data_IF_789983189084
#
_entry.id   IF_789983189084
#
_cell.length_a   1.000
_cell.length_b   1.000
_cell.length_c   1.000
_cell.angle_alpha   90.00
_cell.angle_beta   90.00
_cell.angle_gamma   90.00
#
_symmetry.space_group_name_H-M   'P 1'
#
loop_
_entity.id
_entity.type
_entity.pdbx_description
1 polymer ?
#
# COMPACT_ATOMS: atom_id res chain seq x y z
N UNK A 1 6.10 9.86 -11.38
CA UNK A 1 7.62 9.00 -11.09
C UNK A 1 6.98 8.65 -10.26
N UNK A 2 7.31 6.79 -10.26
CA UNK A 2 7.39 6.15 -8.70
C UNK A 2 8.28 6.65 -8.10
N UNK A 3 8.59 6.79 -6.52
CA UNK A 3 9.55 6.95 -5.75
C UNK A 3 10.38 5.62 -5.18
N UNK A 4 11.64 4.73 -5.84
CA UNK A 4 12.18 3.93 -5.55
C UNK A 4 12.37 4.33 -4.16
N UNK A 5 11.83 3.29 -3.35
CA UNK A 5 12.10 2.92 -2.14
C UNK A 5 13.29 2.39 -1.58
N UNK A 6 14.00 3.06 -0.38
CA UNK A 6 15.01 2.55 -0.12
C UNK A 6 14.84 1.84 1.45
N UNK A 7 14.65 0.55 1.17
CA UNK A 7 14.14 -0.26 2.40
C UNK A 7 15.69 -0.46 3.42
N UNK A 8 15.22 0.05 4.49
CA UNK A 8 16.49 -0.47 5.70
C UNK A 8 15.58 -1.57 6.57
N UNK A 9 15.98 -2.79 6.81
CA UNK A 9 15.36 -3.96 7.52
C UNK A 9 14.31 -4.46 6.33
N UNK A 10 13.32 -4.82 6.68
CA UNK A 10 12.00 -5.50 6.85
C UNK A 10 10.33 -4.61 6.00
N UNK A 11 10.90 -3.43 6.24
CA UNK A 11 9.68 -2.37 5.49
C UNK A 11 10.30 -1.29 5.34
N UNK A 12 10.54 -0.78 4.30
CA UNK A 12 11.01 1.13 4.02
C UNK A 12 10.18 2.28 4.99
N UNK A 13 11.24 3.00 5.26
CA UNK A 13 10.40 4.52 6.16
C UNK A 13 10.20 4.92 4.83
N UNK A 14 8.81 5.31 5.14
CA UNK A 14 7.85 6.22 4.54
C UNK A 14 8.57 7.60 3.83
N UNK A 15 9.05 7.74 2.89
CA UNK A 15 9.54 8.92 1.95
C UNK A 15 8.78 10.20 2.56
N UNK A 16 8.01 10.55 2.82
CA UNK A 16 7.16 11.25 3.46
C UNK A 16 7.74 11.95 4.80
N UNK A 17 8.50 10.94 5.34
CA UNK A 17 9.00 11.44 6.54
C UNK A 17 10.71 12.00 6.59
N UNK A 18 10.71 13.26 5.66
CA UNK A 18 11.84 13.42 5.51
C UNK A 18 13.01 13.62 6.59
N UNK A 19 12.83 13.54 7.81
CA UNK A 19 13.11 13.95 8.77
C UNK A 19 13.98 12.63 9.51
N UNK A 20 13.39 11.43 9.11
CA UNK A 20 14.39 10.30 9.77
C UNK A 20 14.33 9.23 8.34
N UNK A 21 14.19 9.93 7.04
CA UNK A 21 14.26 9.05 6.31
C UNK A 21 15.96 8.90 5.67
N UNK A 22 16.40 7.88 5.62
CA UNK A 22 17.99 7.28 5.63
C UNK A 22 18.88 7.45 6.75
N UNK A 23 18.16 7.86 7.55
CA UNK A 23 18.32 8.13 9.24
C UNK A 23 18.00 7.24 10.64
N UNK A 24 16.96 6.61 9.79
CA UNK A 24 16.26 5.21 10.62
C UNK A 24 15.69 4.36 9.63
N UNK A 25 15.22 3.05 10.46
CA UNK A 25 14.54 2.50 10.33
C UNK A 25 13.25 1.60 10.66
N UNK A 26 12.39 1.42 9.77
CA UNK A 26 11.16 0.60 10.56
C UNK A 26 11.95 -0.59 11.93
N UNK A 27 11.14 -0.24 12.81
CA UNK A 27 11.54 -1.08 13.74
C UNK A 27 10.69 -2.29 13.79
N UNK A 28 11.40 -3.58 13.89
CA UNK A 28 11.12 -4.76 13.92
C UNK A 28 10.96 -5.78 15.68
N UNK A 29 10.37 -6.50 15.78
CA UNK A 29 10.62 -7.97 16.98
C UNK A 29 10.05 -8.79 16.31
N UNK A 30 11.62 -9.80 15.83
CA UNK A 30 11.36 -11.02 15.32
C UNK A 30 11.31 -10.90 13.44
N UNK A 31 9.70 -11.39 13.68
CA UNK A 31 9.25 -11.43 12.40
C UNK A 31 8.08 -10.23 12.90
N UNK A 32 8.30 -9.83 13.41
CA UNK A 32 6.62 -8.44 14.01
C UNK A 32 7.43 -7.11 13.45
N UNK A 33 7.00 -6.69 12.52
CA UNK A 33 7.14 -5.37 11.97
C UNK A 33 5.88 -4.15 12.19
N UNK A 34 6.54 -3.39 12.93
CA UNK A 34 5.77 -2.28 13.73
C UNK A 34 5.59 -1.19 12.52
N UNK A 35 4.77 -1.81 10.93
CA UNK A 35 4.47 -1.32 10.21
C UNK A 35 3.03 -1.24 9.88
N UNK A 36 2.07 -0.34 9.84
CA UNK A 36 0.92 -0.64 9.20
C UNK A 36 0.27 0.50 8.11
N UNK A 37 -0.23 0.20 7.04
CA UNK A 37 -1.10 1.00 6.15
C UNK A 37 -2.33 0.29 6.51
N UNK A 38 -3.55 0.92 6.67
CA UNK A 38 -4.71 0.92 6.70
C UNK A 38 -5.94 1.86 5.90
N UNK A 39 -6.75 1.13 5.60
CA UNK A 39 -7.63 1.63 4.25
C UNK A 39 -9.31 2.00 4.99
N UNK A 40 -10.05 2.75 4.77
CA UNK A 40 -11.58 2.99 4.53
C UNK A 40 -12.21 3.52 3.37
N UNK A 41 -13.22 3.02 3.14
CA UNK A 41 -13.87 3.47 1.71
C UNK A 41 -15.56 3.38 2.38
N UNK A 42 -16.47 4.55 1.92
CA UNK A 42 -17.72 4.62 1.85
C UNK A 42 -17.85 5.54 1.21
N UNK A 43 -18.88 4.80 0.32
CA UNK A 43 -19.27 5.65 -0.96
C UNK A 43 -20.36 6.72 -0.71
N UNK A 44 -21.48 6.22 0.53
CA UNK A 44 -21.97 6.75 0.53
C UNK A 44 -21.77 8.35 1.45
N UNK A 45 -20.81 8.07 2.23
CA UNK A 45 -20.67 10.11 2.42
C UNK A 45 -18.99 10.00 1.82
N UNK A 46 -18.82 9.55 0.72
CA UNK A 46 -17.70 9.78 0.16
C UNK A 46 -16.04 10.10 0.96
N UNK A 47 -16.06 8.88 1.41
CA UNK A 47 -15.00 8.86 2.50
C UNK A 47 -14.27 7.72 1.59
N UNK A 48 -12.91 8.27 1.57
CA UNK A 48 -11.99 7.02 0.69
C UNK A 48 -10.39 7.55 1.27
N UNK A 49 -10.49 6.86 2.76
CA UNK A 49 -9.04 7.50 3.06
C UNK A 49 -8.42 6.05 3.31
N UNK A 50 -6.91 6.67 4.00
CA UNK A 50 -5.77 5.71 4.51
C UNK A 50 -5.50 6.12 5.67
N UNK A 51 -4.63 5.86 6.32
CA UNK A 51 -3.95 5.78 7.79
C UNK A 51 -2.73 4.93 7.57
N UNK A 52 -1.75 5.60 7.34
CA UNK A 52 -0.42 4.83 7.39
C UNK A 52 0.02 4.96 9.04
N UNK A 53 1.01 3.91 9.82
CA UNK A 53 1.34 4.02 11.04
C UNK A 53 2.74 3.27 11.05
N UNK A 54 3.62 3.77 11.49
CA UNK A 54 5.37 3.15 11.68
C UNK A 54 5.84 3.51 13.13
N UNK A 55 6.30 2.34 13.55
CA UNK A 55 7.57 3.11 14.47
C UNK A 55 8.45 2.90 13.95
N UNK A 56 9.59 4.18 14.65
CA UNK A 56 10.82 4.21 13.49
C UNK A 56 12.04 4.20 14.74
N UNK A 57 13.04 3.87 14.31
CA UNK A 57 14.44 3.46 15.43
C UNK A 57 15.38 4.32 14.47
N UNK A 58 16.09 4.90 15.46
CA UNK A 58 17.28 5.97 14.58
C UNK A 58 18.25 4.87 14.26
N UNK A 59 18.86 4.63 13.40
CA UNK A 59 20.30 3.89 13.03
C UNK A 59 21.54 4.13 13.71
N UNK A 60 21.66 5.62 14.55
CA UNK A 60 23.04 6.01 14.81
C UNK A 60 22.84 6.15 17.08
N UNK A 61 21.41 6.06 17.16
CA UNK A 61 21.11 6.00 18.64
C UNK A 61 19.90 5.23 18.87
N UNK A 62 19.52 4.60 20.23
CA UNK A 62 18.64 3.95 20.54
C UNK A 62 17.20 5.27 20.90
N UNK A 63 16.94 6.11 19.89
CA UNK A 63 15.99 6.71 19.98
C UNK A 63 14.67 6.34 18.80
N UNK A 64 13.40 6.36 19.14
CA UNK A 64 12.64 5.87 18.82
C UNK A 64 11.28 6.78 18.34
N UNK A 65 10.77 6.86 17.27
CA UNK A 65 9.59 7.72 17.24
C UNK A 65 8.22 6.98 16.66
N UNK A 66 7.05 7.62 16.89
CA UNK A 66 5.97 7.37 16.18
C UNK A 66 5.51 7.62 14.66
N UNK A 67 5.62 7.66 13.37
CA UNK A 67 5.11 8.30 12.15
C UNK A 67 4.37 8.16 12.19
N UNK A 68 3.35 8.89 11.89
CA UNK A 68 1.48 8.84 11.34
C UNK A 68 1.28 9.00 10.29
N UNK A 69 0.52 8.85 9.07
CA UNK A 69 0.09 9.62 8.23
C UNK A 69 -0.94 9.28 7.55
N UNK A 70 -1.61 10.03 7.38
CA UNK A 70 -3.18 10.04 6.78
C UNK A 70 -3.51 11.07 6.18
N UNK A 71 -4.93 11.10 5.09
CA UNK A 71 -6.06 11.78 3.94
C UNK A 71 -6.59 10.93 3.02
N UNK A 72 -7.04 11.57 2.22
CA UNK A 72 -7.38 10.98 1.37
C UNK A 72 -6.49 9.90 0.22
N UNK A 73 -6.99 8.72 -0.51
CA UNK A 73 -6.15 8.05 -1.01
C UNK A 73 -5.90 8.28 -2.33
N UNK A 74 -4.37 8.65 -2.77
CA UNK A 74 -3.83 9.39 -3.70
C UNK A 74 -3.50 10.27 -4.06
N UNK A 75 -3.39 11.01 -2.52
CA UNK A 75 -3.23 12.13 -2.06
C UNK A 75 -2.09 12.23 -0.62
N UNK A 76 -0.85 13.36 -0.59
CA UNK A 76 -0.13 13.21 0.50
C UNK A 76 -0.69 13.40 1.91
N UNK A 77 -1.95 13.82 1.90
CA UNK A 77 -2.41 14.07 3.36
C UNK A 77 -1.32 14.72 4.43
N UNK A 78 -2.01 14.80 5.36
CA UNK A 78 -1.82 15.13 6.76
C UNK A 78 -0.64 14.07 7.25
N UNK A 79 0.64 14.45 8.17
CA UNK A 79 1.13 13.63 8.51
C UNK A 79 1.39 13.93 10.81
N UNK A 80 2.16 13.15 11.55
CA UNK A 80 2.90 13.47 12.67
C UNK A 80 3.98 12.72 12.77
N UNK A 81 4.88 13.32 13.39
CA UNK A 81 6.36 12.40 14.33
C UNK A 81 5.91 13.02 15.51
N UNK A 82 6.36 11.34 16.21
CA UNK A 82 5.91 11.91 17.61
C UNK A 82 7.04 11.39 18.17
N UNK A 83 8.35 12.12 18.49
CA UNK A 83 9.46 11.51 19.47
C UNK A 83 9.12 10.57 20.53
N UNK A 84 10.14 9.78 20.98
CA UNK A 84 9.53 8.63 22.22
C UNK A 84 11.14 9.07 22.78
N UNK A 85 12.33 9.21 22.34
CA UNK A 85 13.61 9.43 22.57
C UNK A 85 14.17 7.63 23.04
N UNK A 86 14.30 7.50 24.19
CA UNK A 86 14.66 5.96 24.08
C UNK A 86 13.74 5.25 24.39
N UNK A 87 12.53 5.70 25.17
CA UNK A 87 11.33 4.86 25.27
C UNK A 87 10.60 3.86 24.21
N UNK A 88 11.20 2.55 23.97
CA UNK A 88 10.46 1.78 23.05
C UNK A 88 8.87 1.45 23.73
N UNK A 89 8.65 1.25 24.91
CA UNK A 89 7.83 1.03 25.39
C UNK A 89 6.26 2.28 25.05
N UNK A 90 6.80 3.58 25.16
CA UNK A 90 6.44 4.55 25.16
C UNK A 90 5.39 4.52 23.70
N UNK A 91 6.88 4.54 22.58
CA UNK A 91 6.81 4.16 20.95
C UNK A 91 5.44 3.09 20.63
N UNK A 92 5.74 1.99 21.42
CA UNK A 92 4.81 1.04 21.24
C UNK A 92 3.59 1.33 21.66
N UNK A 93 3.04 1.79 22.56
CA UNK A 93 2.04 2.40 23.12
C UNK A 93 1.18 2.77 22.64
N UNK A 94 2.05 4.20 22.33
CA UNK A 94 1.48 4.96 21.07
C UNK A 94 1.17 4.01 20.14
N UNK A 95 1.64 2.93 19.44
CA UNK A 95 1.47 3.06 18.19
C UNK A 95 0.06 1.90 18.13
N UNK A 96 0.25 1.33 19.34
CA UNK A 96 -0.97 0.06 19.20
C UNK A 96 -1.96 1.00 19.90
N UNK A 97 -1.90 1.27 20.47
CA UNK A 97 -3.27 2.32 20.96
C UNK A 97 -3.57 3.33 19.73
N UNK A 98 -3.07 3.70 18.74
CA UNK A 98 -3.63 4.35 17.43
C UNK A 98 -4.24 3.59 16.60
N UNK A 99 -3.70 2.27 16.61
CA UNK A 99 -4.34 0.97 15.60
C UNK A 99 -5.56 0.66 16.20
N UNK A 100 -5.85 0.44 17.77
CA UNK A 100 -6.96 0.09 18.31
C UNK A 100 -7.65 1.37 17.84
N UNK A 101 -7.56 2.48 18.42
CA UNK A 101 -8.53 3.50 17.81
C UNK A 101 -9.17 3.27 16.35
N UNK A 102 -8.44 3.14 15.46
CA UNK A 102 -9.13 3.01 14.00
C UNK A 102 -9.24 2.00 13.49
N UNK A 103 -9.34 0.56 14.33
CA UNK A 103 -9.68 -0.05 13.51
C UNK A 103 -10.23 -1.13 14.70
N UNK A 104 -10.23 -0.82 15.88
CA UNK A 104 -10.93 -1.97 16.87
C UNK A 104 -10.49 -3.14 17.24
N UNK A 105 -9.59 -3.28 16.72
CA UNK A 105 -8.65 -4.68 16.48
C UNK A 105 -7.47 -4.26 17.88
N UNK A 106 -6.98 -4.95 18.56
CA UNK A 106 -5.57 -5.21 19.28
C UNK A 106 -4.68 -5.57 18.20
N UNK A 107 -3.30 -5.47 18.45
CA UNK A 107 -2.17 -5.35 17.77
C UNK A 107 -1.68 -6.80 17.54
N UNK A 108 -1.53 -6.84 18.52
CA UNK A 108 -0.75 -8.36 19.00
C UNK A 108 -1.78 -9.69 18.44
N UNK A 109 -3.30 -9.49 18.34
CA UNK A 109 -4.16 -10.19 17.61
C UNK A 109 -4.54 -9.56 16.68
N UNK A 110 -3.40 -9.71 15.60
CA UNK A 110 -4.33 -9.06 14.18
C UNK A 110 -3.97 -10.06 13.03
N UNK A 111 -3.17 -11.16 13.54
CA UNK A 111 -3.76 -12.43 12.73
C UNK A 111 -5.41 -12.80 12.44
N UNK A 112 -6.12 -12.38 13.74
CA UNK A 112 -7.35 -12.45 13.51
C UNK A 112 -8.36 -11.40 13.76
N UNK A 113 -7.59 -10.68 13.00
CA UNK A 113 -8.50 -9.07 12.64
C UNK A 113 -9.62 -9.09 12.17
N UNK A 114 -10.31 -8.33 12.60
CA UNK A 114 -12.06 -8.29 11.78
C UNK A 114 -12.31 -7.04 11.78
N UNK A 115 -13.09 -6.65 10.41
CA UNK A 115 -13.53 -5.53 10.10
C UNK A 115 -14.55 -5.40 10.66
N UNK A 116 -14.27 -4.10 11.31
CA UNK A 116 -15.81 -3.30 12.21
C UNK A 116 -16.33 -1.94 10.98
N UNK A 117 -17.35 -2.37 10.94
CA UNK A 117 -18.35 -1.11 10.33
C UNK A 117 -17.80 0.46 10.59
N UNK A 118 -17.65 1.15 10.03
CA UNK A 118 -17.40 2.58 9.87
C UNK A 118 -15.73 2.61 10.64
N UNK A 119 -14.93 1.49 10.91
CA UNK A 119 -13.19 1.74 11.27
C UNK A 119 -12.70 1.39 10.03
N UNK A 120 -11.42 1.43 10.12
CA UNK A 120 -10.43 1.15 9.41
C UNK A 120 -10.30 -0.70 8.51
N UNK A 121 -10.49 -0.83 7.55
CA UNK A 121 -9.82 -2.05 7.21
C UNK A 121 -8.20 -2.12 7.69
N UNK A 122 -7.54 -3.31 7.21
CA UNK A 122 -6.45 -3.72 7.39
C UNK A 122 -5.95 -4.03 5.55
N UNK A 123 -4.58 -3.42 5.72
CA UNK A 123 -3.96 -3.74 3.87
C UNK A 123 -2.85 -5.02 4.20
N UNK A 124 -2.51 -5.73 3.32
CA UNK A 124 -1.48 -6.63 3.94
C UNK A 124 -0.75 -6.36 2.86
N UNK A 125 0.47 -5.43 3.00
CA UNK A 125 1.34 -5.44 2.10
C UNK A 125 2.82 -6.00 2.15
N UNK A 126 3.59 -6.45 1.04
CA UNK A 126 4.66 -7.09 1.01
C UNK A 126 5.67 -6.28 0.54
N UNK A 127 6.99 -6.36 1.25
CA UNK A 127 7.91 -5.16 1.20
C UNK A 127 8.94 -6.07 0.56
N UNK A 128 8.78 -7.44 0.34
CA UNK A 128 10.37 -7.67 -0.14
C UNK A 128 10.66 -7.55 -0.84
N UNK A 129 11.90 -6.57 -0.81
CA UNK A 129 12.57 -6.57 -2.20
C UNK A 129 13.51 -8.03 -2.20
N UNK A 130 12.94 -8.20 -3.60
CA UNK A 130 13.32 -9.01 -4.66
C UNK A 130 14.57 -7.77 -5.25
N UNK A 131 15.67 -8.16 -4.60
CA UNK A 131 17.26 -8.26 -4.71
C UNK A 131 17.99 -7.88 -4.35
N UNK A 132 18.35 -9.11 -2.59
CA UNK A 132 18.77 -9.35 -1.75
C UNK A 132 19.80 -10.35 -2.04
N UNK A 133 19.19 -11.57 -3.18
CA UNK A 133 19.73 -12.97 -3.55
C UNK A 133 19.85 -12.70 -4.90
N UNK A 134 19.83 -11.67 -5.39
CA UNK A 134 20.45 -11.34 -7.17
C UNK A 134 21.43 -10.16 -6.74
N UNK A 135 23.05 -10.48 -6.93
CA UNK A 135 23.84 -9.51 -6.97
C UNK A 135 23.77 -8.48 -7.72
N UNK A 136 22.74 -8.53 -8.81
CA UNK A 136 22.65 -6.81 -9.93
C UNK A 136 21.47 -5.76 -9.69
N UNK A 137 21.01 -5.83 -8.38
CA UNK A 137 19.75 -5.11 -8.33
C UNK A 137 20.20 -3.96 -7.19
N UNK A 138 21.41 -4.12 -6.47
CA UNK A 138 21.42 -2.44 -5.86
C UNK A 138 21.68 -1.45 -7.12
N UNK A 139 20.76 -0.03 -6.68
CA UNK A 139 21.23 1.25 -7.20
C UNK A 139 22.20 1.23 -7.19
N UNK A 140 23.67 1.02 -8.16
CA UNK A 140 25.03 1.57 -8.51
C UNK A 140 24.82 3.25 -8.07
N UNK A 141 25.78 3.31 -7.04
CA UNK A 141 25.96 4.82 -7.24
C UNK A 141 26.76 4.59 -8.24
N UNK A 142 26.46 6.26 -8.96
CA UNK A 142 26.98 6.39 -10.61
C UNK A 142 28.24 6.71 -10.59
N UNK A 143 29.54 5.67 -10.75
CA UNK A 143 30.14 5.92 -11.53
C UNK A 143 30.22 4.84 -12.97
N UNK A 144 30.22 5.82 -13.72
CA UNK A 144 29.87 5.34 -15.05
C UNK A 144 30.64 4.24 -15.63
N UNK A 145 30.25 3.07 -15.46
CA UNK A 145 30.45 1.99 -16.37
C UNK A 145 30.22 1.81 -17.64
N UNK A 146 30.43 1.79 -18.55
CA UNK A 146 29.80 1.91 -19.81
C UNK A 146 28.98 0.73 -20.08
N UNK A 147 27.50 0.91 -20.17
CA UNK A 147 27.15 0.11 -20.61
C UNK A 147 26.93 -0.81 -21.27
N UNK A 148 26.85 -2.59 -21.38
CA UNK A 148 27.19 -3.03 -21.83
C UNK A 148 26.58 -3.15 -23.09
N UNK A 149 26.98 -3.29 -24.22
CA UNK A 149 26.54 -3.63 -25.13
C UNK A 149 25.41 -4.70 -25.68
N UNK A 150 24.68 -4.88 -25.52
CA UNK A 150 23.56 -6.17 -25.69
C UNK A 150 23.90 -6.99 -27.02
N UNK A 151 24.02 -8.22 -26.88
CA UNK A 151 24.59 -8.67 -27.80
C UNK A 151 23.38 -9.45 -28.66
N UNK A 152 21.87 -9.21 -28.59
CA UNK A 152 20.69 -9.67 -29.28
C UNK A 152 20.38 -8.87 -29.96
N UNK A 153 19.37 -9.55 -31.09
CA UNK A 153 19.01 -8.97 -32.37
C UNK A 153 18.26 -8.04 -31.96
N UNK A 154 18.48 -6.65 -32.67
CA UNK A 154 17.50 -5.55 -32.51
C UNK A 154 16.30 -5.84 -32.33
N UNK A 155 15.55 -6.38 -33.08
CA UNK A 155 14.12 -6.81 -33.02
C UNK A 155 13.74 -7.42 -31.39
N UNK A 156 14.61 -8.25 -31.12
CA UNK A 156 14.79 -8.71 -29.75
C UNK A 156 15.09 -7.43 -28.77
N UNK A 157 15.61 -6.54 -29.16
CA UNK A 157 15.89 -5.74 -28.04
C UNK A 157 14.90 -4.87 -27.92
N UNK A 158 13.74 -4.76 -28.91
CA UNK A 158 13.03 -3.55 -29.14
C UNK A 158 11.95 -4.18 -28.50
N UNK A 159 11.53 -5.28 -28.90
CA UNK A 159 10.47 -6.01 -28.36
C UNK A 159 10.96 -6.44 -26.87
N UNK A 160 12.06 -6.58 -25.88
CA UNK A 160 12.11 -6.30 -24.67
C UNK A 160 11.75 -4.98 -23.99
N UNK A 161 12.43 -4.13 -24.81
CA UNK A 161 12.10 -3.01 -24.40
C UNK A 161 10.82 -2.09 -24.50
N UNK A 162 9.63 -3.00 -25.07
CA UNK A 162 8.25 -3.07 -24.98
C UNK A 162 7.85 -3.46 -23.98
N UNK A 163 7.91 -4.68 -23.88
CA UNK A 163 7.15 -5.79 -23.17
C UNK A 163 7.67 -5.72 -21.17
N UNK A 164 8.62 -5.12 -21.68
CA UNK A 164 9.73 -4.69 -19.77
C UNK A 164 9.36 -3.49 -19.94
N UNK A 165 8.67 -2.61 -20.20
CA UNK A 165 8.47 -1.27 -20.01
C UNK A 165 7.91 -1.41 -18.72
N UNK A 166 8.56 -1.06 -17.59
CA UNK A 166 8.26 -0.62 -16.60
C UNK A 166 7.18 0.74 -16.43
N UNK A 167 7.67 1.56 -17.00
CA UNK A 167 6.68 3.23 -17.17
C UNK A 167 5.42 2.82 -18.12
N UNK A 168 5.36 1.55 -18.76
CA UNK A 168 4.27 1.65 -19.38
C UNK A 168 3.30 0.97 -18.82
N UNK A 169 3.71 -0.41 -17.98
CA UNK A 169 3.32 -0.76 -16.95
C UNK A 169 2.44 -0.08 -16.14
N UNK A 170 3.30 1.09 -15.29
CA UNK A 170 2.94 1.81 -14.68
C UNK A 170 2.01 3.07 -15.16
N UNK A 171 1.84 3.09 -16.40
CA UNK A 171 0.59 4.16 -16.91
C UNK A 171 -0.62 3.50 -17.13
N UNK A 172 -0.42 2.38 -17.66
CA UNK A 172 -2.04 1.43 -17.49
C UNK A 172 -2.33 1.46 -15.98
N UNK A 173 -1.77 0.96 -14.77
CA UNK A 173 -1.89 0.99 -13.85
C UNK A 173 -2.56 2.29 -13.41
N UNK A 174 -2.20 3.56 -13.58
CA UNK A 174 -2.49 4.48 -13.15
C UNK A 174 -4.17 5.13 -14.22
N UNK A 175 -3.91 4.48 -15.33
CA UNK A 175 -5.13 4.90 -16.05
C UNK A 175 -6.64 4.06 -15.39
N UNK A 176 -6.29 2.90 -14.68
CA UNK A 176 -7.15 2.17 -13.85
C UNK A 176 -7.46 2.29 -12.67
N UNK A 177 -6.65 4.02 -12.55
CA UNK A 177 -7.28 4.49 -10.90
C UNK A 177 -6.98 3.44 -9.92
N UNK A 178 -5.81 2.61 -9.77
CA UNK A 178 -5.01 2.41 -8.31
C UNK A 178 -3.60 3.17 -8.31
N UNK A 179 -4.11 3.38 -6.92
CA UNK A 179 -3.22 4.07 -6.51
C UNK A 179 -1.53 3.80 -5.90
N UNK A 180 -0.98 3.94 -7.13
CA UNK A 180 0.52 4.07 -7.91
C UNK A 180 1.59 4.97 -6.41
N UNK A 181 0.74 5.82 -5.99
CA UNK A 181 1.54 6.52 -4.88
C UNK A 181 1.85 6.62 -3.22
N UNK A 182 0.56 5.10 -3.30
CA UNK A 182 1.06 3.96 -1.91
C UNK A 182 1.48 2.61 -1.95
N UNK A 183 1.70 2.64 -3.47
CA UNK A 183 2.12 1.24 -4.03
C UNK A 183 3.53 1.48 -3.93
N UNK A 184 4.67 2.77 -3.57
CA UNK A 184 5.46 2.90 -3.56
C UNK A 184 6.22 1.85 -2.15
N UNK A 185 5.06 2.10 -1.51
CA UNK A 185 5.48 1.60 0.42
C UNK A 185 5.15 -0.11 0.03
N UNK A 186 4.81 -0.74 -0.30
CA UNK A 186 4.83 -2.22 -0.68
C UNK A 186 3.53 -2.62 -1.67
N UNK A 187 4.59 -3.54 -2.34
CA UNK A 187 3.27 -4.30 -3.07
C UNK A 187 2.00 -5.04 -2.47
N UNK A 188 0.54 -5.22 -3.10
CA UNK A 188 -0.15 -6.03 -2.19
C UNK A 188 -0.15 -7.30 -2.29
N UNK A 189 0.05 -8.08 -0.79
CA UNK A 189 0.28 -9.36 -0.88
C UNK A 189 -0.94 -10.31 -1.93
N UNK A 190 -0.09 -11.76 -2.59
CA UNK A 190 -1.43 -12.44 -2.98
C UNK A 190 -2.14 -12.87 -2.23
N UNK A 191 -2.58 -12.51 -0.71
CA UNK A 191 -4.13 -12.40 0.10
C UNK A 191 -4.43 -11.57 0.38
N UNK A 192 -4.03 -10.31 -0.01
CA UNK A 192 -4.89 -9.37 -0.42
C UNK A 192 -5.46 -9.42 -1.64
N UNK A 193 -5.02 -9.99 -2.62
CA UNK A 193 -5.60 -9.23 -4.30
C UNK A 193 -6.57 -10.80 -4.11
N UNK A 194 -6.48 -12.03 -3.82
CA UNK A 194 -7.70 -12.60 -3.26
C UNK A 194 -8.84 -12.69 -2.90
N UNK A 195 -8.37 -11.53 -1.74
CA UNK A 195 -9.46 -10.95 -0.75
C UNK A 195 -10.22 -10.06 -2.12
N UNK A 196 -9.50 -9.11 -2.64
CA UNK A 196 -9.87 -8.23 -3.33
C UNK A 196 -10.88 -9.32 -4.76
N UNK A 197 -10.06 -10.47 -4.83
CA UNK A 197 -11.11 -11.10 -6.14
C UNK A 197 -12.62 -11.44 -5.57
N UNK A 198 -12.38 -11.64 -3.87
CA UNK A 198 -13.51 -12.61 -3.33
C UNK A 198 -14.54 -11.13 -3.11
N UNK A 199 -14.10 -10.32 -2.62
CA UNK A 199 -15.36 -9.33 -3.26
C UNK A 199 -15.46 -8.21 -4.36
N UNK A 200 -14.32 -8.73 -5.33
CA UNK A 200 -15.81 -8.61 -6.37
C UNK A 200 -16.69 -10.01 -6.71
N UNK A 201 -16.04 -10.72 -6.46
CA UNK A 201 -17.46 -11.93 -6.46
C UNK A 201 -18.56 -11.69 -6.04
N UNK A 202 -18.60 -11.19 -4.95
CA UNK A 202 -19.73 -10.72 -3.89
C UNK A 202 -20.67 -9.11 -4.69
N UNK A 203 -20.04 -8.49 -5.67
CA UNK A 203 -20.73 -7.35 -6.57
C UNK A 203 -21.22 -7.86 -7.62
N UNK A 204 -20.62 -9.25 -9.00
CA UNK A 204 -20.87 -9.99 -9.26
C UNK A 204 -22.07 -10.59 -9.04
N UNK A 205 -22.07 -11.02 -7.58
CA UNK A 205 -23.18 -11.62 -7.68
C UNK A 205 -24.39 -10.89 -7.27
N UNK A 206 -24.38 -9.32 -6.46
CA UNK A 206 -25.57 -8.33 -6.84
C UNK A 206 -25.88 -8.03 -8.21
N UNK A 207 -25.09 -8.19 -8.96
CA UNK A 207 -25.10 -7.60 -10.42
C UNK A 207 -26.09 -9.20 -11.07
N UNK A 208 -25.77 -10.53 -10.71
CA UNK A 208 -26.56 -11.18 -11.66
C UNK A 208 -27.81 -11.59 -10.79
N UNK A 209 -28.22 -11.53 -9.75
CA UNK A 209 -29.26 -11.34 -9.05
C UNK A 209 -29.77 -9.92 -8.72
N UNK A 210 -29.57 -9.01 -10.10
CA UNK A 210 -30.51 -7.62 -10.10
C UNK A 210 -30.14 -7.12 -8.56
N UNK A 211 -29.31 -7.77 -7.65
CA UNK A 211 -29.68 -6.97 -6.43
C UNK A 211 -29.03 -5.28 -6.44
N UNK A 212 -29.86 -4.03 -6.04
CA UNK A 212 -29.31 -2.77 -5.90
C UNK A 212 -29.44 -2.26 -4.89
N UNK A 213 -29.12 -0.96 -4.38
CA UNK A 213 -29.33 0.09 -3.39
C UNK A 213 -28.26 -0.51 -2.42
N UNK A 214 -28.65 -0.78 -1.02
CA UNK A 214 -27.91 -0.92 0.03
C UNK A 214 -26.79 -2.39 -0.05
N UNK A 215 -27.06 -3.02 -0.71
CA UNK A 215 -26.37 -4.45 -0.72
C UNK A 215 -25.30 -4.21 -1.86
N UNK A 216 -25.67 -3.83 -3.25
CA UNK A 216 -24.65 -3.47 -3.87
C UNK A 216 -23.40 -2.43 -3.40
N UNK A 217 -23.75 -1.71 -2.79
CA UNK A 217 -23.65 -0.20 -2.24
C UNK A 217 -22.40 -0.66 -1.28
N UNK A 218 -22.29 -1.81 -0.19
CA UNK A 218 -21.84 -2.47 1.16
C UNK A 218 -20.54 -2.86 -0.23
N UNK A 219 -21.32 -4.41 -0.66
CA UNK A 219 -20.24 -5.00 -1.70
C UNK A 219 -19.41 -4.10 -2.87
N UNK A 220 -19.51 -2.96 -2.93
CA UNK A 220 -18.49 -2.12 -3.79
C UNK A 220 -17.82 -1.62 -2.51
N UNK A 221 -18.13 -0.99 -1.47
CA UNK A 221 -17.43 -0.52 -0.39
C UNK A 221 -16.23 -1.60 0.44
N UNK A 222 -16.69 -2.63 0.09
CA UNK A 222 -16.00 -3.75 0.60
C UNK A 222 -14.59 -4.16 -0.60
N UNK A 223 -14.75 -3.97 -1.69
CA UNK A 223 -13.94 -3.90 -2.71
C UNK A 223 -12.87 -3.10 -2.84
N UNK A 224 -13.07 -1.79 -2.52
CA UNK A 224 -12.57 -0.34 -2.50
C UNK A 224 -11.70 -0.07 -1.49
N UNK A 225 -12.37 -0.65 -0.10
CA UNK A 225 -11.75 -0.77 1.10
C UNK A 225 -10.50 -1.96 1.03
N UNK A 226 -10.63 -3.07 -0.03
CA UNK A 226 -9.89 -4.09 0.12
C UNK A 226 -8.46 -3.44 -1.02
N UNK A 227 -9.24 -2.34 -1.86
CA UNK A 227 -8.04 -2.71 -3.21
C UNK A 227 -8.39 -1.32 -3.47
N UNK A 228 -6.90 -0.21 -3.16
CA UNK A 228 -6.92 1.24 -2.98
C UNK A 228 -7.11 1.86 -4.04
N UNK A 229 -8.08 2.54 -4.77
CA UNK A 229 -8.04 3.60 -5.65
C UNK A 229 -8.05 4.89 -5.41
N UNK A 230 -7.55 5.66 -6.62
CA UNK A 230 -7.43 7.07 -6.15
C UNK A 230 -8.46 7.60 -7.07
N UNK A 231 -9.83 8.42 -6.67
CA UNK A 231 -10.64 8.83 -7.41
C UNK A 231 -10.64 10.21 -7.43
N UNK A 232 -9.48 10.82 -6.86
CA UNK A 232 -9.30 12.44 -6.97
C UNK A 232 -10.47 12.80 -5.80
N UNK A 233 -11.05 13.90 -6.24
CA UNK A 233 -12.58 14.64 -5.06
C UNK A 233 -13.60 13.64 -5.44
N UNK A 234 -13.97 12.88 -6.35
CA UNK A 234 -14.97 12.68 -6.71
C UNK A 234 -15.19 11.23 -6.04
N UNK A 235 -16.94 11.29 -5.64
CA UNK A 235 -16.90 9.43 -5.02
C UNK A 235 -16.50 8.77 -5.85
N UNK A 236 -16.37 7.74 -5.36
CA UNK A 236 -16.11 5.90 -5.61
C UNK A 236 -17.15 5.85 -6.85
N UNK A 237 -16.88 5.22 -7.82
CA UNK A 237 -18.43 4.90 -8.38
C UNK A 237 -18.80 3.32 -7.68
N UNK A 238 -19.96 3.57 -8.11
CA UNK A 238 -21.06 2.14 -7.79
C UNK A 238 -20.12 0.89 -9.23
N UNK A 239 -20.21 -0.02 -9.12
CA UNK A 239 -19.64 -1.12 -10.04
C UNK A 239 -20.99 -1.40 -10.64
N UNK A 240 -21.81 -1.01 -11.81
CA UNK A 240 -23.00 -1.04 -11.90
C UNK A 240 -23.20 -1.92 -13.20
N UNK A 241 -22.36 -2.22 -14.37
CA UNK A 241 -21.94 -3.02 -15.23
C UNK A 241 -20.92 -4.33 -15.53
N UNK A 242 -21.50 -5.30 -15.57
CA UNK A 242 -20.12 -6.64 -16.17
C UNK A 242 -18.81 -5.85 -16.94
N UNK A 243 -18.80 -4.88 -17.44
CA UNK A 243 -17.80 -4.16 -18.22
C UNK A 243 -16.94 -3.86 -17.01
N UNK A 244 -17.39 -2.90 -16.38
CA UNK A 244 -16.58 -2.20 -15.49
C UNK A 244 -16.40 -2.94 -14.06
N UNK A 245 -16.81 -4.55 -13.86
CA UNK A 245 -16.21 -5.36 -13.36
C UNK A 245 -15.15 -5.98 -13.95
N UNK A 246 -15.51 -6.57 -15.12
CA UNK A 246 -14.29 -6.92 -15.76
C UNK A 246 -13.20 -6.03 -15.97
N UNK A 247 -13.12 -5.10 -16.00
CA UNK A 247 -12.64 -3.62 -16.13
C UNK A 247 -11.64 -3.66 -14.16
N UNK A 248 -12.34 -3.96 -13.28
CA UNK A 248 -11.78 -4.18 -11.87
C UNK A 248 -11.48 -5.94 -11.78
N UNK A 249 -11.52 -6.38 -12.24
CA UNK A 249 -11.18 -7.72 -12.38
C UNK A 249 -9.80 -7.66 -13.62
N UNK A 250 -9.83 -7.32 -14.55
CA UNK A 250 -8.16 -6.90 -14.92
C UNK A 250 -7.25 -6.27 -14.71
N UNK A 251 -7.74 -5.01 -13.62
CA UNK A 251 -6.29 -4.37 -12.62
C UNK A 251 -5.84 -5.46 -11.35
N UNK A 252 -6.85 -6.62 -11.18
CA UNK A 252 -5.51 -7.29 -10.35
C UNK A 252 -5.10 -8.31 -10.85
#
# INVERSE_FOLDING_TARGET
AVKTLTVKGKAPVDPECTAKLGKAHVYCEGDDIYDVMLNQTNLQFNNNKYYLIQLLEEDSARNYSVWMRWGRVGKPGQHSLIPCSGDLTKAKDIFTKKFLDKTKNEWDKRASFQKVAGKYDLLHLDYEAKDANNPKAAPEKTFSKPKAVSQLDLRVQALIELICSIRTMEEMVIEMKYDTRKAPLGKLTAEQIQAGYRSLQKVEACLKWSQTGSVLLEACNEFYTRIPHDFGLKTPPLIKTLKELQEKAQLL
#
